data_IF_750049393352
#
_entry.id   IF_750049393352
#
_cell.length_a   1.000
_cell.length_b   1.000
_cell.length_c   1.000
_cell.angle_alpha   90.00
_cell.angle_beta   90.00
_cell.angle_gamma   90.00
#
_symmetry.space_group_name_H-M   'P 1'
#
loop_
_entity.id
_entity.type
_entity.pdbx_description
1 polymer ?
#
# COMPACT_ATOMS: atom_id res chain seq x y z
N UNK A 1 22.25 14.94 -8.97
CA UNK A 1 20.70 15.01 -7.97
C UNK A 1 20.31 15.52 -6.62
N UNK A 2 19.75 16.28 -5.59
CA UNK A 2 19.47 16.49 -4.74
C UNK A 2 18.93 15.35 -4.02
N UNK A 3 19.58 15.26 -2.77
CA UNK A 3 19.12 14.19 -1.72
C UNK A 3 18.86 14.96 -0.28
N UNK A 4 16.94 14.98 -0.38
CA UNK A 4 16.94 16.03 1.01
C UNK A 4 17.19 15.26 2.37
N UNK A 5 17.59 15.45 3.10
CA UNK A 5 18.02 15.10 4.71
C UNK A 5 16.70 15.68 5.47
N UNK A 6 15.88 15.26 6.17
CA UNK A 6 15.10 15.57 7.13
C UNK A 6 15.64 14.93 8.59
N UNK A 7 15.27 15.98 9.83
CA UNK A 7 15.57 15.39 10.81
C UNK A 7 14.72 15.97 11.72
N UNK A 8 14.69 15.31 13.04
CA UNK A 8 13.70 16.30 14.41
C UNK A 8 14.48 15.92 15.50
N UNK A 9 14.56 16.82 16.30
CA UNK A 9 15.56 16.61 17.60
C UNK A 9 17.02 17.07 17.49
N UNK A 10 17.75 17.57 18.78
CA UNK A 10 19.33 17.15 18.87
C UNK A 10 19.95 15.83 18.31
N UNK A 11 19.08 15.01 18.56
CA UNK A 11 20.34 13.78 18.13
C UNK A 11 19.68 13.55 16.52
N UNK A 12 18.78 13.21 15.95
CA UNK A 12 18.50 13.09 14.25
C UNK A 12 19.29 14.28 13.81
N UNK A 13 19.38 15.49 14.39
CA UNK A 13 20.32 16.89 13.87
C UNK A 13 21.66 16.37 13.53
N UNK A 14 22.37 15.71 14.48
CA UNK A 14 23.94 15.41 14.66
C UNK A 14 23.87 14.22 13.74
N UNK A 15 22.61 12.90 13.58
CA UNK A 15 22.69 11.91 12.97
C UNK A 15 23.12 12.24 11.14
N UNK A 16 22.03 13.38 10.84
CA UNK A 16 21.48 13.60 9.56
C UNK A 16 22.46 14.39 8.86
N UNK A 17 23.60 15.71 9.86
CA UNK A 17 24.86 15.83 9.42
C UNK A 17 25.78 15.25 9.25
N UNK A 18 26.02 14.19 10.21
CA UNK A 18 26.63 13.24 9.73
C UNK A 18 26.87 12.17 8.50
N UNK A 19 25.47 11.84 8.02
CA UNK A 19 24.88 11.55 6.64
C UNK A 19 25.52 12.69 5.45
N UNK A 20 24.97 13.81 5.96
CA UNK A 20 25.02 15.32 4.72
C UNK A 20 26.57 15.34 3.98
N UNK A 21 27.56 15.44 5.24
CA UNK A 21 29.11 15.15 5.50
C UNK A 21 29.13 13.99 4.53
N UNK A 22 29.11 12.95 4.93
CA UNK A 22 29.63 11.40 4.50
C UNK A 22 29.07 11.82 3.19
N UNK A 23 27.76 11.37 2.96
CA UNK A 23 27.38 11.02 1.46
C UNK A 23 27.90 11.40 -0.14
N UNK A 24 28.63 12.98 -0.26
CA UNK A 24 29.24 13.40 -1.16
C UNK A 24 30.50 12.29 -1.23
N UNK A 25 30.75 12.30 -0.60
CA UNK A 25 32.58 11.14 -0.42
C UNK A 25 31.82 9.71 -0.89
N UNK A 26 31.36 9.15 -0.94
CA UNK A 26 30.72 7.62 -1.84
C UNK A 26 29.97 8.43 -3.09
N UNK A 27 29.42 9.25 -2.88
CA UNK A 27 28.42 9.34 -4.06
C UNK A 27 28.81 11.54 -3.95
N UNK A 28 29.44 11.64 -4.99
CA UNK A 28 30.22 12.30 -5.57
C UNK A 28 29.27 13.52 -6.36
N UNK A 29 28.09 13.33 -7.18
CA UNK A 29 26.99 14.04 -8.06
C UNK A 29 25.28 13.94 -7.67
N UNK A 30 26.10 13.46 -5.88
CA UNK A 30 24.49 13.63 -4.74
C UNK A 30 25.21 15.00 -4.22
N UNK A 31 23.53 16.12 -4.01
CA UNK A 31 24.02 17.13 -3.40
C UNK A 31 23.21 16.79 -2.04
N UNK A 32 23.81 16.71 -0.99
CA UNK A 32 23.09 16.99 0.30
C UNK A 32 21.72 17.97 0.49
N UNK A 33 20.90 17.98 0.94
CA UNK A 33 20.28 19.40 1.24
C UNK A 33 19.87 19.07 2.71
N UNK A 34 20.10 19.73 3.49
CA UNK A 34 20.28 19.57 5.23
C UNK A 34 19.08 20.77 5.58
N UNK A 35 17.92 20.83 6.00
CA UNK A 35 16.97 21.74 6.35
C UNK A 35 17.94 22.40 7.10
N UNK A 36 17.13 24.20 7.21
CA UNK A 36 17.80 24.98 8.42
C UNK A 36 17.28 24.99 9.72
N UNK A 37 17.50 25.06 10.70
CA UNK A 37 17.18 25.01 12.20
C UNK A 37 16.28 25.52 12.39
N UNK A 38 16.14 27.00 11.40
CA UNK A 38 15.98 28.49 12.09
C UNK A 38 14.57 28.74 11.40
N UNK A 39 13.68 28.31 11.39
CA UNK A 39 12.52 29.00 10.83
C UNK A 39 12.05 30.30 11.68
N UNK A 40 11.67 31.05 11.19
CA UNK A 40 10.75 32.44 12.18
C UNK A 40 9.38 32.24 12.36
N UNK A 41 9.05 32.55 13.55
CA UNK A 41 7.64 32.52 14.03
C UNK A 41 6.31 33.09 12.97
N UNK A 42 5.88 32.01 12.39
CA UNK A 42 4.42 32.62 11.59
C UNK A 42 4.69 32.37 9.95
N UNK A 43 5.99 31.92 9.38
CA UNK A 43 6.14 31.02 8.03
C UNK A 43 5.02 29.96 7.98
N UNK A 44 4.87 30.10 6.97
CA UNK A 44 4.47 28.53 5.69
C UNK A 44 4.76 27.67 5.80
N UNK A 45 5.67 27.02 6.89
CA UNK A 45 6.68 26.07 6.84
C UNK A 45 6.51 24.69 6.05
N UNK A 46 5.25 24.28 6.14
CA UNK A 46 4.82 22.87 5.58
C UNK A 46 4.36 23.23 4.09
N UNK A 47 4.85 24.43 3.39
CA UNK A 47 4.56 24.45 1.95
C UNK A 47 6.14 24.58 0.93
N UNK A 48 6.47 25.06 2.18
CA UNK A 48 7.99 25.27 1.71
C UNK A 48 8.63 24.02 1.46
N UNK A 49 8.65 23.25 2.75
CA UNK A 49 9.57 21.85 2.65
C UNK A 49 8.74 20.94 1.70
N UNK A 50 7.51 20.73 1.08
CA UNK A 50 6.53 19.91 0.60
C UNK A 50 6.95 20.90 -0.69
N UNK A 51 7.41 21.95 -1.04
CA UNK A 51 8.17 22.12 -2.53
C UNK A 51 9.61 21.93 -2.51
N UNK A 52 10.34 21.90 -1.50
CA UNK A 52 12.18 21.47 -1.54
C UNK A 52 11.79 20.10 -1.79
N UNK A 53 11.02 19.05 -1.03
CA UNK A 53 11.05 17.96 -0.79
C UNK A 53 10.39 17.24 -2.61
N UNK A 54 9.32 18.30 -3.09
CA UNK A 54 9.09 17.89 -4.46
C UNK A 54 9.99 18.34 -5.51
N UNK A 55 10.63 18.79 -5.15
CA UNK A 55 11.85 19.05 -6.04
C UNK A 55 13.01 18.09 -5.98
N UNK A 56 13.15 17.60 -4.95
CA UNK A 56 14.36 16.62 -4.58
C UNK A 56 13.75 15.23 -5.38
N UNK A 57 14.56 14.50 -6.11
CA UNK A 57 14.25 12.98 -6.41
C UNK A 57 14.18 12.16 -5.03
N UNK A 58 14.43 12.08 -4.08
CA UNK A 58 14.77 11.75 -2.99
C UNK A 58 15.21 11.97 -1.71
N UNK A 59 14.59 11.38 -0.63
CA UNK A 59 14.47 12.04 0.75
C UNK A 59 14.89 10.95 1.85
N UNK A 60 15.47 11.49 2.98
CA UNK A 60 16.17 10.43 3.85
C UNK A 60 15.64 11.31 4.88
N UNK A 61 14.37 10.28 5.80
CA UNK A 61 14.55 10.45 7.42
C UNK A 61 14.72 9.97 8.14
N UNK A 62 15.46 10.78 8.57
CA UNK A 62 16.55 10.49 10.01
C UNK A 62 15.51 10.34 11.50
N UNK A 63 14.77 8.80 11.49
CA UNK A 63 14.18 8.59 12.67
C UNK A 63 14.83 8.22 14.10
N UNK A 64 14.64 8.54 15.19
CA UNK A 64 15.45 8.18 16.29
C UNK A 64 13.59 7.89 17.43
N UNK A 65 14.12 6.85 18.54
CA UNK A 65 13.21 6.97 19.51
C UNK A 65 12.72 8.34 19.97
N UNK A 66 13.22 9.45 20.06
CA UNK A 66 13.01 10.87 20.43
C UNK A 66 11.95 11.19 19.56
N UNK A 67 12.71 11.15 18.24
CA UNK A 67 11.60 11.84 16.98
C UNK A 67 9.96 11.22 16.40
N UNK A 68 10.37 9.33 16.44
CA UNK A 68 9.65 8.99 15.98
C UNK A 68 8.11 9.26 16.15
N UNK A 69 7.75 10.23 17.46
CA UNK A 69 6.23 10.65 17.43
C UNK A 69 5.95 12.01 17.52
N UNK A 70 6.92 12.46 17.09
CA UNK A 70 6.88 14.07 16.81
C UNK A 70 6.02 14.11 15.74
N UNK A 71 5.14 15.42 15.88
CA UNK A 71 3.95 15.86 15.02
C UNK A 71 4.78 16.05 13.45
N UNK A 72 6.02 16.38 13.83
CA UNK A 72 6.87 16.88 12.54
C UNK A 72 7.17 15.83 11.47
N UNK A 73 7.22 14.22 12.12
CA UNK A 73 7.81 14.03 10.96
C UNK A 73 6.57 12.90 10.46
N UNK A 74 5.43 12.36 11.49
CA UNK A 74 3.98 12.27 11.07
C UNK A 74 3.17 13.33 10.05
N UNK A 75 3.58 14.26 10.07
CA UNK A 75 3.30 15.52 8.88
C UNK A 75 4.04 15.40 7.50
N UNK A 76 5.08 15.55 7.80
CA UNK A 76 6.13 15.03 6.16
C UNK A 76 6.09 14.29 6.02
N UNK A 77 5.59 12.95 6.30
CA UNK A 77 5.27 11.55 5.96
C UNK A 77 3.99 11.54 5.08
N UNK A 78 2.88 12.35 5.69
CA UNK A 78 1.32 12.27 5.25
C UNK A 78 1.16 13.38 3.95
N UNK A 79 2.52 14.26 4.00
CA UNK A 79 2.28 15.58 3.22
C UNK A 79 2.83 14.83 1.74
N UNK A 80 3.83 13.91 2.16
CA UNK A 80 5.01 13.34 0.79
C UNK A 80 4.06 12.30 0.52
N UNK A 81 3.23 11.43 1.51
CA UNK A 81 2.07 10.24 0.91
C UNK A 81 1.41 10.95 -0.54
N UNK A 82 1.34 11.99 -0.61
CA UNK A 82 0.10 13.11 -1.82
C UNK A 82 0.97 13.31 -2.86
N UNK A 83 2.40 13.42 -3.11
CA UNK A 83 3.13 14.10 -3.67
C UNK A 83 3.93 12.64 -4.50
N UNK A 84 4.01 11.87 -4.38
CA UNK A 84 4.43 10.72 -4.44
C UNK A 84 4.59 9.96 -5.63
N UNK A 85 3.73 10.52 -6.75
CA UNK A 85 4.48 10.02 -8.40
C UNK A 85 5.33 10.20 -8.52
N UNK A 86 6.33 11.42 -8.09
CA UNK A 86 7.61 11.14 -8.39
C UNK A 86 9.10 11.05 -7.34
N UNK A 87 8.74 11.45 -5.88
CA UNK A 87 10.07 11.45 -4.97
C UNK A 87 9.81 10.59 -4.41
N UNK A 88 11.66 9.98 -4.04
CA UNK A 88 11.75 8.74 -3.24
C UNK A 88 11.44 9.00 -2.24
N UNK A 89 11.36 8.05 -0.56
CA UNK A 89 11.41 8.64 0.67
C UNK A 89 11.98 7.31 1.33
N UNK A 90 13.00 7.30 2.19
CA UNK A 90 13.94 6.10 2.76
C UNK A 90 14.11 6.76 4.04
N UNK A 91 13.01 6.20 5.24
CA UNK A 91 13.40 6.58 6.90
C UNK A 91 14.57 5.45 7.08
N UNK A 92 15.58 6.02 7.58
CA UNK A 92 16.53 5.58 8.29
C UNK A 92 16.26 5.29 9.70
N UNK A 93 16.44 3.93 10.57
CA UNK A 93 16.24 3.60 11.58
C UNK A 93 17.19 4.05 12.65
N UNK A 94 17.23 3.87 13.77
CA UNK A 94 18.43 4.89 14.54
C UNK A 94 18.56 4.34 15.94
N UNK A 95 18.29 2.73 16.06
CA UNK A 95 18.23 2.62 17.61
C UNK A 95 16.45 2.33 18.14
N UNK A 96 15.70 1.79 16.98
CA UNK A 96 14.65 1.57 16.61
C UNK A 96 14.37 0.28 15.77
N UNK A 97 13.18 -0.02 15.71
CA UNK A 97 12.36 -1.54 15.11
C UNK A 97 11.81 -0.87 14.25
N UNK A 98 11.60 -1.80 12.93
CA UNK A 98 10.54 -1.19 12.10
C UNK A 98 8.95 -1.60 12.73
N UNK A 99 8.68 -2.39 14.02
CA UNK A 99 7.45 -2.11 14.82
C UNK A 99 7.58 -1.17 15.13
N UNK A 100 8.39 -0.47 15.82
CA UNK A 100 8.23 1.14 16.81
C UNK A 100 7.12 2.41 15.82
N UNK A 101 7.58 1.81 14.28
CA UNK A 101 6.71 3.05 13.24
C UNK A 101 6.16 3.19 13.33
N UNK A 102 5.10 4.23 13.76
CA UNK A 102 3.62 4.33 13.64
C UNK A 102 2.99 5.44 12.10
N UNK A 103 1.56 5.12 11.87
CA UNK A 103 1.15 6.26 10.87
C UNK A 103 1.52 6.36 10.01
N UNK A 104 1.81 6.93 8.51
CA UNK A 104 1.93 7.05 7.60
C UNK A 104 3.67 6.44 7.30
N UNK A 105 4.47 6.50 8.54
CA UNK A 105 6.12 6.33 7.90
C UNK A 105 5.75 4.65 7.71
N UNK A 106 5.17 4.06 8.10
CA UNK A 106 4.94 2.58 7.99
C UNK A 106 4.51 2.09 6.47
N UNK A 107 4.09 3.13 5.42
CA UNK A 107 3.84 2.92 3.84
C UNK A 107 5.40 2.85 3.16
N UNK A 108 5.97 3.69 4.02
CA UNK A 108 7.84 3.50 3.67
C UNK A 108 8.79 2.40 3.45
N UNK A 109 9.70 1.84 2.87
CA UNK A 109 10.89 1.02 3.22
C UNK A 109 11.90 1.86 4.17
N UNK A 110 11.79 0.92 5.21
CA UNK A 110 12.66 1.51 6.06
C UNK A 110 14.21 0.67 5.90
N UNK A 111 15.31 1.51 6.38
CA UNK A 111 16.47 1.37 6.44
C UNK A 111 16.85 1.03 7.69
N UNK A 112 17.55 -0.12 8.18
CA UNK A 112 18.36 0.06 9.46
C UNK A 112 19.60 0.30 9.63
N UNK A 113 20.21 0.59 10.20
CA UNK A 113 21.55 1.44 10.37
C UNK A 113 22.43 0.10 10.28
N UNK A 114 22.38 -0.63 9.72
CA UNK A 114 23.65 -1.99 9.13
C UNK A 114 24.30 -1.46 7.96
N UNK A 115 25.25 -2.09 7.96
CA UNK A 115 26.45 -2.09 6.71
C UNK A 115 25.45 -2.37 5.24
N UNK A 116 24.63 -3.83 5.40
CA UNK A 116 24.15 -4.70 4.58
C UNK A 116 23.08 -3.57 3.82
N UNK A 117 21.93 -2.83 5.02
CA UNK A 117 20.99 -2.20 4.41
C UNK A 117 21.63 -0.89 4.19
N UNK A 118 22.42 -0.31 4.58
CA UNK A 118 22.71 0.79 4.21
C UNK A 118 23.53 0.93 2.84
N UNK A 119 24.52 0.12 2.38
CA UNK A 119 25.15 -0.85 1.07
C UNK A 119 23.64 -0.59 0.13
N UNK A 120 22.30 -1.34 0.17
CA UNK A 120 21.33 -1.22 -0.57
C UNK A 120 20.89 0.26 -0.47
N UNK A 121 20.28 0.98 0.25
CA UNK A 121 19.97 2.58 0.31
C UNK A 121 21.04 3.13 -0.35
N UNK A 122 22.12 2.97 -0.40
CA UNK A 122 23.63 3.72 -1.16
C UNK A 122 23.57 3.19 -2.93
N UNK A 123 23.22 2.24 -2.87
CA UNK A 123 23.09 1.41 -4.09
C UNK A 123 21.44 2.00 -4.86
N UNK A 124 20.31 2.26 -4.28
CA UNK A 124 19.28 2.79 -4.77
C UNK A 124 19.85 4.38 -5.05
N UNK A 125 20.59 4.78 -4.05
CA UNK A 125 20.45 6.42 -4.69
C UNK A 125 21.25 6.27 -5.79
N UNK A 126 22.60 5.65 -6.08
CA UNK A 126 23.11 5.46 -7.69
C UNK A 126 22.36 4.96 -8.56
N UNK A 127 21.59 4.09 -8.13
CA UNK A 127 20.68 3.97 -9.86
C UNK A 127 20.21 4.67 -10.10
N UNK A 128 19.66 6.01 -9.35
CA UNK A 128 18.86 7.22 -9.76
C UNK A 128 19.41 8.40 -10.16
N UNK A 129 20.81 7.91 -10.20
CA UNK A 129 21.79 8.65 -10.69
C UNK A 129 21.76 8.93 -12.54
N UNK A 130 20.86 8.05 -12.85
CA UNK A 130 20.80 7.47 -14.44
C UNK A 130 22.54 6.85 -14.76
N UNK A 131 22.68 8.60 -16.25
CA UNK A 131 23.83 7.99 -17.34
C UNK A 131 25.06 8.06 -16.30
N UNK A 132 24.99 8.90 -14.98
CA UNK A 132 25.91 9.34 -13.97
C UNK A 132 26.77 8.58 -12.88
N UNK A 133 25.59 7.30 -13.15
CA UNK A 133 25.89 6.46 -11.83
C UNK A 133 27.53 6.08 -11.89
N UNK A 134 27.62 5.43 -11.00
CA UNK A 134 29.19 4.67 -10.59
C UNK A 134 28.65 3.18 -10.89
N UNK A 135 29.61 2.59 -11.50
CA UNK A 135 30.00 1.44 -11.70
C UNK A 135 29.41 0.32 -10.23
N UNK A 136 28.83 -0.68 -9.99
CA UNK A 136 28.74 -1.69 -8.87
C UNK A 136 29.66 -1.83 -8.25
N UNK A 137 31.06 -2.15 -9.03
CA UNK A 137 32.73 -2.74 -8.66
C UNK A 137 33.03 -1.25 -7.46
N UNK A 138 32.97 -0.03 -8.40
CA UNK A 138 33.67 1.36 -7.79
C UNK A 138 32.94 1.56 -6.78
N UNK A 139 31.50 1.19 -6.65
CA UNK A 139 30.51 1.96 -5.75
C UNK A 139 31.16 1.04 -4.55
N UNK A 140 31.51 -0.38 -4.43
CA UNK A 140 31.11 -1.23 -3.13
C UNK A 140 32.79 -1.02 -3.07
N UNK A 141 34.08 -0.55 -3.82
CA UNK A 141 35.50 -0.42 -2.79
C UNK A 141 35.25 1.18 -2.23
N UNK A 142 34.34 2.38 -2.93
CA UNK A 142 34.24 3.64 -2.32
C UNK A 142 33.45 3.46 -0.82
N UNK A 143 32.42 2.86 -1.27
CA UNK A 143 31.86 2.38 0.07
C UNK A 143 32.35 1.86 1.00
N UNK A 144 33.06 0.65 0.74
CA UNK A 144 34.00 -0.45 1.85
C UNK A 144 35.17 0.26 2.75
N UNK A 145 35.24 1.53 2.04
CA UNK A 145 36.75 2.29 2.03
C UNK A 145 36.31 3.46 3.42
N UNK A 146 34.77 4.22 2.83
CA UNK A 146 34.06 5.22 3.53
C UNK A 146 33.23 4.96 4.75
N UNK A 147 32.74 3.67 4.51
CA UNK A 147 31.71 2.80 5.92
C UNK A 147 32.57 2.95 7.30
N UNK A 148 33.59 2.93 7.50
CA UNK A 148 34.60 2.88 9.23
C UNK A 148 33.76 4.06 9.66
N UNK A 149 34.31 5.16 8.74
CA UNK A 149 34.18 6.70 9.63
C UNK A 149 32.54 7.01 9.46
N UNK A 150 31.62 6.94 8.73
CA UNK A 150 30.29 6.90 9.01
C UNK A 150 29.93 5.98 10.63
N UNK A 151 30.66 5.00 10.17
CA UNK A 151 29.80 3.69 11.53
C UNK A 151 30.16 4.57 12.65
N UNK A 152 31.79 4.79 12.45
CA UNK A 152 32.33 5.18 14.36
C UNK A 152 31.74 6.84 14.79
N UNK A 153 31.07 7.70 13.81
CA UNK A 153 30.83 8.66 13.97
C UNK A 153 29.36 9.11 14.37
N UNK A 154 28.54 7.82 13.66
CA UNK A 154 26.75 7.49 13.97
C UNK A 154 27.55 6.79 15.93
N UNK A 155 28.21 6.25 15.76
CA UNK A 155 28.38 5.17 17.21
C UNK A 155 28.64 5.93 18.25
N UNK A 156 29.43 6.60 18.38
CA UNK A 156 30.02 7.58 18.87
C UNK A 156 28.60 8.89 19.36
N UNK A 157 27.75 9.12 18.27
CA UNK A 157 26.63 9.75 18.65
C UNK A 157 25.24 8.69 19.64
N UNK A 158 25.39 7.72 19.02
CA UNK A 158 24.36 6.69 19.52
C UNK A 158 25.17 6.71 20.81
N UNK A 159 26.16 6.83 21.50
CA UNK A 159 26.73 6.05 22.79
C UNK A 159 26.61 6.93 23.81
N UNK A 160 26.77 8.33 22.71
CA UNK A 160 26.91 9.18 24.12
C UNK A 160 25.17 9.95 24.35
N UNK A 161 24.39 9.11 23.81
CA UNK A 161 23.22 9.49 24.34
C UNK A 161 22.51 8.47 25.32
N UNK A 162 22.55 8.80 26.65
CA UNK A 162 21.69 8.21 28.02
C UNK A 162 20.50 7.65 27.17
N UNK A 163 20.47 6.43 26.84
CA UNK A 163 19.25 5.41 26.51
C UNK A 163 17.95 5.78 27.71
N UNK A 164 16.99 6.15 27.01
CA UNK A 164 15.59 6.73 27.79
C UNK A 164 15.11 5.20 28.04
N UNK A 165 15.64 4.76 28.78
CA UNK A 165 14.60 3.49 28.95
C UNK A 165 13.46 3.48 29.39
N UNK A 166 12.55 3.15 28.52
CA UNK A 166 11.37 3.30 28.55
C UNK A 166 10.61 2.70 27.38
N UNK A 167 8.97 2.54 27.35
CA UNK A 167 8.90 1.39 25.92
C UNK A 167 8.38 2.72 24.85
N UNK A 168 8.95 2.73 23.44
CA UNK A 168 9.06 3.41 22.36
C UNK A 168 7.95 3.62 21.87
N UNK A 169 6.55 3.05 22.43
CA UNK A 169 5.21 3.01 22.22
C UNK A 169 4.45 3.08 23.53
N UNK A 170 3.43 3.81 24.17
CA UNK A 170 2.61 3.76 25.11
C UNK A 170 1.86 2.68 24.54
N UNK A 171 1.50 1.33 25.94
CA UNK A 171 0.59 0.14 25.75
C UNK A 171 -0.48 0.57 25.32
N UNK A 172 -1.62 1.97 25.02
CA UNK A 172 -2.43 2.82 24.36
C UNK A 172 -2.55 2.35 23.05
N UNK A 173 -1.77 3.03 22.47
CA UNK A 173 -1.38 2.59 21.15
C UNK A 173 -1.49 1.64 20.39
N UNK A 174 -0.64 0.80 21.19
CA UNK A 174 -0.42 -0.76 20.37
C UNK A 174 -1.97 -1.41 20.46
N UNK A 175 -2.66 -1.35 21.52
CA UNK A 175 -3.69 -1.91 22.15
C UNK A 175 -4.89 -1.20 21.09
N UNK A 176 -5.08 -0.20 20.63
CA UNK A 176 -5.15 1.10 19.64
C UNK A 176 -5.31 0.43 18.05
N UNK A 177 -4.04 0.66 18.01
CA UNK A 177 -3.50 -0.37 16.64
C UNK A 177 -3.75 -2.09 16.74
N UNK A 178 -3.58 -2.85 17.69
CA UNK A 178 -4.36 -4.23 17.51
C UNK A 178 -6.09 -4.43 17.24
N UNK A 179 -6.70 -3.17 17.96
CA UNK A 179 -8.01 -2.70 17.93
C UNK A 179 -8.26 -2.78 16.50
N UNK A 180 -7.97 -1.58 15.73
CA UNK A 180 -7.86 -1.59 14.14
C UNK A 180 -7.64 -2.59 13.20
N UNK A 181 -6.69 -3.44 13.59
CA UNK A 181 -6.15 -4.05 12.74
C UNK A 181 -7.22 -5.72 13.03
N UNK A 182 -7.83 -6.07 14.52
CA UNK A 182 -8.58 -6.77 14.40
C UNK A 182 -9.80 -6.55 13.57
N UNK A 183 -10.41 -4.94 13.99
CA UNK A 183 -11.96 -4.82 13.09
C UNK A 183 -11.22 -4.85 11.62
N UNK A 184 -10.65 -4.65 11.36
CA UNK A 184 -10.56 -4.38 9.76
C UNK A 184 -10.02 -6.30 9.60
N UNK A 185 -9.64 -6.68 9.93
CA UNK A 185 -10.03 -8.37 9.93
C UNK A 185 -10.96 -8.95 9.92
N UNK A 186 -11.64 -8.30 11.04
CA UNK A 186 -13.01 -8.91 10.97
C UNK A 186 -13.88 -8.43 9.74
N UNK A 187 -13.58 -7.45 9.11
CA UNK A 187 -14.59 -6.47 8.08
C UNK A 187 -13.99 -7.55 6.79
N UNK A 188 -13.03 -7.99 6.88
CA UNK A 188 -12.15 -8.83 5.58
C UNK A 188 -13.67 -10.67 5.78
N UNK A 189 -13.43 -10.56 6.83
CA UNK A 189 -14.23 -11.63 7.39
C UNK A 189 -15.95 -11.43 6.81
N UNK A 190 -16.11 -11.23 5.62
CA UNK A 190 -17.02 -11.05 5.60
C UNK A 190 -18.25 -11.34 5.95
N UNK A 191 -19.68 -10.46 6.48
CA UNK A 191 -20.68 -11.28 7.45
C UNK A 191 -20.97 -12.29 6.86
N UNK A 192 -21.40 -13.64 7.33
CA UNK A 192 -21.93 -14.66 6.46
C UNK A 192 -23.18 -14.62 6.08
N UNK A 193 -23.52 -14.74 5.20
CA UNK A 193 -24.60 -15.21 4.49
C UNK A 193 -25.77 -15.54 5.41
N UNK A 194 -26.71 -14.25 5.23
CA UNK A 194 -27.96 -14.93 5.92
C UNK A 194 -28.19 -16.37 5.99
N UNK A 195 -29.03 -17.35 6.98
CA UNK A 195 -28.52 -18.47 6.40
C UNK A 195 -29.98 -19.28 5.73
N UNK A 196 -30.80 -18.24 5.71
CA UNK A 196 -32.33 -18.71 4.73
C UNK A 196 -32.19 -17.93 3.20
N UNK A 197 -30.55 -17.12 3.19
CA UNK A 197 -30.41 -17.34 1.69
C UNK A 197 -29.78 -18.61 0.77
N UNK A 198 -29.05 -19.20 1.53
CA UNK A 198 -28.29 -20.71 1.50
C UNK A 198 -30.02 -21.33 1.39
N UNK A 199 -30.77 -21.30 3.04
CA UNK A 199 -31.98 -22.28 2.66
C UNK A 199 -32.91 -22.30 1.70
N UNK A 200 -33.02 -21.15 0.74
CA UNK A 200 -33.72 -20.92 -0.23
C UNK A 200 -33.07 -20.74 -1.74
N UNK A 201 -31.61 -21.24 -1.89
CA UNK A 201 -31.08 -21.76 -3.12
C UNK A 201 -31.17 -23.25 -2.88
N UNK A 202 -30.97 -24.01 -1.72
CA UNK A 202 -31.41 -25.17 -1.38
C UNK A 202 -32.63 -25.90 -1.56
N UNK A 203 -33.79 -25.19 -1.41
CA UNK A 203 -35.00 -25.45 -1.59
C UNK A 203 -35.45 -24.88 -3.16
N UNK A 204 -34.99 -24.40 -3.64
CA UNK A 204 -35.56 -24.50 -5.42
C UNK A 204 -34.37 -25.56 -6.47
N UNK A 205 -33.35 -25.32 -5.68
CA UNK A 205 -32.46 -26.61 -6.32
C UNK A 205 -33.23 -28.03 -6.61
N UNK A 206 -33.65 -28.47 -5.11
CA UNK A 206 -34.28 -29.47 -4.99
C UNK A 206 -35.43 -29.13 -5.49
N UNK A 207 -36.36 -28.79 -5.39
CA UNK A 207 -37.64 -28.67 -6.38
C UNK A 207 -37.13 -28.60 -8.08
N UNK A 208 -36.36 -28.09 -8.42
CA UNK A 208 -35.71 -27.99 -9.69
C UNK A 208 -35.32 -29.50 -10.02
N UNK A 209 -34.60 -30.25 -9.48
CA UNK A 209 -34.29 -32.17 -9.57
C UNK A 209 -35.56 -32.81 -9.60
N UNK A 210 -36.41 -32.26 -8.45
CA UNK A 210 -38.00 -33.40 -8.59
C UNK A 210 -38.64 -32.85 -9.64
N UNK A 211 -38.56 -31.78 -10.11
CA UNK A 211 -39.28 -31.60 -11.03
C UNK A 211 -38.99 -32.33 -12.68
N UNK A 212 -37.76 -31.84 -12.72
CA UNK A 212 -36.67 -32.26 -14.01
C UNK A 212 -37.03 -34.20 -13.84
N UNK A 213 -36.60 -34.47 -12.96
CA UNK A 213 -36.31 -35.89 -12.55
C UNK A 213 -37.53 -37.07 -12.96
N UNK A 214 -38.90 -36.27 -12.23
CA UNK A 214 -40.41 -37.01 -11.85
C UNK A 214 -40.54 -36.58 -13.73
N UNK A 215 -40.53 -35.59 -14.53
CA UNK A 215 -40.99 -35.42 -15.45
C UNK A 215 -42.70 -34.78 -15.26
N UNK A 216 -42.54 -33.84 -13.82
CA UNK A 216 -43.24 -33.09 -13.15
C UNK A 216 -44.04 -32.00 -13.97
N UNK A 217 -43.21 -31.53 -14.66
CA UNK A 217 -43.81 -30.14 -15.60
C UNK A 217 -42.64 -29.99 -16.69
N UNK A 218 -43.32 -28.75 -17.30
CA UNK A 218 -42.40 -28.88 -19.03
C UNK A 218 -41.31 -27.91 -18.79
N UNK A 219 -40.60 -27.45 -20.00
CA UNK A 219 -39.60 -26.63 -19.62
C UNK A 219 -40.06 -25.32 -19.01
N UNK A 220 -41.23 -24.84 -19.13
CA UNK A 220 -41.96 -23.61 -19.08
C UNK A 220 -41.37 -23.63 -17.26
N UNK A 221 -41.93 -24.90 -16.40
CA UNK A 221 -41.83 -24.68 -15.16
C UNK A 221 -40.40 -24.95 -14.43
N UNK A 222 -39.73 -25.87 -15.23
CA UNK A 222 -38.37 -25.59 -14.89
C UNK A 222 -37.52 -24.02 -15.15
N UNK A 223 -38.14 -23.31 -15.77
CA UNK A 223 -37.87 -21.70 -16.24
C UNK A 223 -38.03 -20.82 -15.12
N UNK A 224 -39.46 -21.54 -14.11
CA UNK A 224 -40.18 -20.81 -13.23
C UNK A 224 -39.15 -20.63 -12.42
N UNK A 225 -39.10 -21.87 -11.71
CA UNK A 225 -38.11 -22.34 -10.85
C UNK A 225 -36.47 -21.80 -10.54
N UNK A 226 -36.11 -21.89 -12.06
CA UNK A 226 -35.11 -21.18 -11.93
C UNK A 226 -34.70 -19.68 -12.16
N UNK A 227 -36.14 -19.38 -12.14
CA UNK A 227 -36.14 -17.61 -11.78
C UNK A 227 -36.20 -17.51 -10.34
N UNK A 228 -36.88 -18.50 -9.61
CA UNK A 228 -37.02 -18.15 -8.14
C UNK A 228 -36.05 -18.12 -7.06
N UNK A 229 -34.98 -18.91 -8.28
CA UNK A 229 -33.47 -18.94 -7.57
C UNK A 229 -32.49 -17.58 -8.08
N UNK A 230 -32.98 -17.31 -8.96
CA UNK A 230 -32.48 -16.29 -9.41
C UNK A 230 -31.57 -14.61 -8.62
N UNK A 231 -33.40 -14.66 -7.80
CA UNK A 231 -33.44 -13.46 -6.58
C UNK A 231 -32.08 -14.15 -5.64
N UNK A 232 -32.07 -15.13 -4.74
CA UNK A 232 -31.00 -15.45 -3.55
C UNK A 232 -29.01 -15.44 -4.31
N UNK A 233 -29.25 -15.70 -5.49
CA UNK A 233 -27.68 -15.76 -6.23
C UNK A 233 -27.56 -14.46 -6.49
N UNK A 234 -28.57 -13.31 -7.28
CA UNK A 234 -28.08 -12.24 -7.62
C UNK A 234 -27.89 -11.38 -6.33
N UNK A 235 -28.28 -11.51 -4.68
CA UNK A 235 -28.17 -11.25 -3.48
C UNK A 235 -26.39 -11.68 -3.31
N UNK A 236 -26.73 -12.87 -3.89
CA UNK A 236 -24.81 -13.55 -3.22
C UNK A 236 -24.04 -12.54 -3.64
N UNK A 237 -24.20 -12.64 -5.39
CA UNK A 237 -23.48 -11.85 -6.55
C UNK A 237 -23.10 -10.39 -6.26
N UNK A 238 -23.91 -9.79 -5.90
CA UNK A 238 -23.88 -7.98 -5.58
C UNK A 238 -22.44 -7.97 -4.86
N UNK A 239 -22.20 -9.13 -3.72
CA UNK A 239 -21.31 -8.80 -3.22
C UNK A 239 -19.82 -8.96 -3.91
N UNK A 240 -19.49 -9.70 -5.01
CA UNK A 240 -18.44 -9.52 -6.24
C UNK A 240 -18.39 -9.51 -6.83
N UNK A 241 -19.48 -8.01 -6.87
CA UNK A 241 -19.42 -7.05 -8.64
C UNK A 241 -17.61 -6.47 -8.36
N UNK A 242 -17.52 -5.96 -9.72
CA UNK A 242 -16.42 -5.63 -10.11
C UNK A 242 -14.80 -6.14 -9.12
N UNK A 243 -15.40 -7.23 -8.66
CA UNK A 243 -13.73 -7.92 -8.08
C UNK A 243 -13.19 -8.94 -9.39
N UNK A 244 -13.64 -8.93 -10.21
CA UNK A 244 -12.90 -9.37 -11.70
C UNK A 244 -14.14 -9.11 -13.04
N UNK A 245 -13.54 -8.73 -13.80
CA UNK A 245 -14.14 -8.59 -15.21
C UNK A 245 -15.02 -9.80 -15.73
N UNK A 246 -14.64 -11.00 -15.30
CA UNK A 246 -15.31 -11.91 -15.62
C UNK A 246 -16.61 -12.04 -15.08
N UNK A 247 -16.34 -11.96 -13.39
CA UNK A 247 -17.71 -11.95 -12.56
C UNK A 247 -18.51 -11.24 -13.04
N UNK A 248 -18.15 -10.11 -13.38
CA UNK A 248 -19.09 -8.47 -13.53
C UNK A 248 -19.48 -9.14 -15.13
N UNK A 249 -19.29 -9.61 -15.88
CA UNK A 249 -19.73 -10.27 -17.50
C UNK A 249 -20.84 -11.27 -17.03
N UNK A 250 -20.49 -12.20 -16.40
CA UNK A 250 -21.78 -13.24 -15.44
C UNK A 250 -23.03 -12.88 -14.90
N UNK A 251 -22.37 -11.44 -14.02
CA UNK A 251 -23.44 -11.10 -13.11
C UNK A 251 -24.61 -9.88 -14.23
N UNK A 252 -23.88 -9.56 -15.26
CA UNK A 252 -24.82 -8.52 -16.43
C UNK A 252 -25.65 -9.80 -16.89
N UNK A 253 -25.10 -11.31 -17.66
CA UNK A 253 -25.80 -12.07 -18.16
C UNK A 253 -27.05 -12.63 -17.36
N UNK A 254 -26.60 -13.04 -15.84
CA UNK A 254 -27.55 -13.31 -14.94
C UNK A 254 -28.76 -12.50 -14.70
N UNK A 255 -28.59 -11.22 -14.78
CA UNK A 255 -29.68 -10.08 -15.19
C UNK A 255 -30.54 -10.15 -16.39
N UNK A 256 -30.08 -10.91 -17.74
CA UNK A 256 -30.47 -10.19 -18.86
C UNK A 256 -31.07 -11.78 -19.30
N UNK A 257 -31.17 -13.01 -18.24
CA UNK A 257 -32.11 -13.47 -18.14
C UNK A 257 -33.64 -13.56 -18.49
N UNK A 258 -34.21 -14.06 -19.67
CA UNK A 258 -35.99 -14.00 -19.74
C UNK A 258 -36.61 -15.28 -19.13
N UNK A 259 -36.18 -16.76 -18.75
CA UNK A 259 -36.74 -17.62 -18.31
C UNK A 259 -38.10 -18.03 -18.46
N UNK A 260 -38.25 -17.63 -20.21
CA UNK A 260 -39.12 -17.86 -21.09
C UNK A 260 -38.56 -19.03 -22.25
N UNK A 261 -39.46 -19.71 -22.46
CA UNK A 261 -39.38 -21.24 -23.35
C UNK A 261 -39.71 -20.04 -24.69
N UNK A 262 -38.23 -20.83 -25.19
CA UNK A 262 -38.28 -20.20 -26.45
C UNK A 262 -39.13 -21.14 -27.66
N UNK A 263 -40.16 -21.21 -28.52
CA UNK A 263 -41.04 -21.83 -29.51
C UNK A 263 -40.06 -21.62 -30.85
N UNK A 264 -39.24 -21.73 -31.34
CA UNK A 264 -38.82 -21.95 -32.53
C UNK A 264 -39.44 -22.62 -33.80
N UNK A 265 -40.40 -23.05 -33.71
CA UNK A 265 -41.81 -23.34 -35.00
C UNK A 265 -42.42 -22.02 -35.42
N UNK A 266 -42.19 -20.71 -34.71
CA UNK A 266 -42.97 -19.59 -35.31
C UNK A 266 -42.33 -18.82 -37.27
N UNK A 267 -41.44 -19.25 -37.29
CA UNK A 267 -40.41 -18.33 -38.34
C UNK A 267 -40.37 -19.38 -39.75
N UNK A 268 -41.34 -20.64 -40.14
CA UNK A 268 -41.39 -21.31 -41.34
C UNK A 268 -42.59 -20.73 -42.29
N UNK A 269 -42.91 -19.77 -42.22
CA UNK A 269 -43.97 -19.38 -42.98
C UNK A 269 -43.25 -17.77 -43.98
N UNK A 270 -42.18 -17.89 -44.58
CA UNK A 270 -42.44 -17.14 -45.94
C UNK A 270 -41.64 -17.59 -47.29
N UNK A 271 -43.25 -17.02 -47.56
CA UNK A 271 -43.30 -17.21 -49.37
C UNK A 271 -42.78 -18.05 -50.22
N UNK A 272 -43.80 -18.95 -50.85
CA UNK A 272 -43.50 -19.79 -52.21
C UNK A 272 -44.67 -18.31 -53.23
N UNK A 273 -44.21 -17.58 -53.74
CA UNK A 273 -45.17 -17.09 -54.67
C UNK A 273 -44.21 -17.12 -55.72
N UNK A 274 -44.19 -17.71 -56.89
CA UNK A 274 -44.03 -18.36 -57.96
C UNK A 274 -44.35 -17.36 -58.72
N UNK A 275 -44.07 -16.08 -59.99
CA UNK A 275 -44.09 -15.85 -61.19
C UNK A 275 -43.78 -16.43 -62.35
N UNK A 276 -45.01 -17.52 -63.30
CA UNK A 276 -44.74 -17.66 -64.42
C UNK A 276 -43.44 -16.80 -65.07
#
# INVERSE_FOLDING_TARGET
>A
MKVFISWSGPVSKRLGESIRDWLPGVLQLVTPYFTPSDIEKGGRWASDIAKELSSAELGILCVTRDNIHSDWLLFEAGALSKSLDKSFVCPILFGINNTDLAGPLKQFQTTEFTRLDFHKLITVINSRLGDQKLPTKTLDVVFDKWWPDLEEKISEILSSITIIDGPVRADREVLDEILLLSRAASRQTGQPFPPKVIESILETFIKLHYNDANTIGGYQESLDIMKDMSSPIKFIAKRYRGTSTSMTTLLDELEELTYEVIDSSANAHIDEDIPF
#
